data_IF_912463489985
#
_entry.id   IF_912463489985
#
_cell.length_a   1.000
_cell.length_b   1.000
_cell.length_c   1.000
_cell.angle_alpha   90.00
_cell.angle_beta   90.00
_cell.angle_gamma   90.00
#
_symmetry.space_group_name_H-M   'P 1'
#
loop_
_entity.id
_entity.type
_entity.pdbx_description
1 polymer ?
#
# COMPACT_ATOMS: atom_id res chain seq x y z
N UNK A 1 9.63 21.26 19.77
CA UNK A 1 9.60 20.23 18.16
C UNK A 1 11.00 19.73 17.94
N UNK A 2 10.94 18.43 17.72
CA UNK A 2 12.51 18.31 17.43
C UNK A 2 13.19 18.65 16.17
N UNK A 3 14.39 19.26 16.00
CA UNK A 3 14.80 20.29 14.93
C UNK A 3 14.69 19.18 13.67
N UNK A 4 14.78 17.89 13.65
CA UNK A 4 14.35 16.71 12.70
C UNK A 4 13.37 17.19 11.64
N UNK A 5 12.25 17.17 12.53
CA UNK A 5 10.66 17.14 12.58
C UNK A 5 10.67 18.75 11.54
N UNK A 6 11.20 19.93 12.04
CA UNK A 6 10.78 20.94 11.64
C UNK A 6 11.58 20.99 10.28
N UNK A 7 12.61 20.29 10.07
CA UNK A 7 13.33 19.86 8.65
C UNK A 7 12.69 19.08 8.12
N UNK A 8 12.31 18.07 8.26
CA UNK A 8 11.52 17.13 7.42
C UNK A 8 10.28 17.33 7.06
N UNK A 9 9.44 18.62 7.83
CA UNK A 9 7.81 18.32 8.01
C UNK A 9 7.63 18.83 6.49
N UNK A 10 8.29 19.79 5.66
CA UNK A 10 7.46 19.94 4.77
C UNK A 10 7.49 19.10 3.53
N UNK A 11 8.67 18.32 3.50
CA UNK A 11 8.50 17.24 2.80
C UNK A 11 7.48 16.33 3.08
N UNK A 12 7.51 15.92 4.35
CA UNK A 12 6.41 14.77 4.78
C UNK A 12 5.30 15.10 4.19
N UNK A 13 5.05 16.38 4.28
CA UNK A 13 3.36 16.93 4.19
C UNK A 13 3.60 16.67 2.44
N UNK A 14 3.93 17.20 1.78
CA UNK A 14 4.43 17.30 0.33
C UNK A 14 3.99 15.86 0.25
N UNK A 15 4.68 14.94 0.72
CA UNK A 15 4.57 13.52 -0.10
C UNK A 15 3.18 12.94 0.41
N UNK A 16 2.70 13.72 1.85
CA UNK A 16 1.10 13.14 2.21
C UNK A 16 -0.25 13.73 1.09
N UNK A 17 0.47 14.91 0.61
CA UNK A 17 -0.22 15.52 -0.49
C UNK A 17 -0.44 14.55 -1.65
N UNK A 18 0.72 14.62 -2.02
CA UNK A 18 0.87 13.46 -3.13
C UNK A 18 0.49 12.09 -3.16
N UNK A 19 0.71 11.34 -1.91
CA UNK A 19 -0.57 9.85 -1.66
C UNK A 19 -2.04 10.54 -1.88
N UNK A 20 -2.50 11.51 -1.34
CA UNK A 20 -3.69 11.55 -1.29
C UNK A 20 -3.76 11.98 -2.88
N UNK A 21 -3.50 12.21 -3.76
CA UNK A 21 -3.39 12.96 -5.48
C UNK A 21 -3.33 11.48 -6.17
N UNK A 22 -2.89 10.54 -5.82
CA UNK A 22 -2.68 9.36 -6.35
C UNK A 22 -3.56 8.74 -6.22
N UNK A 23 -3.91 8.87 -4.95
CA UNK A 23 -5.29 7.65 -4.58
C UNK A 23 -6.69 8.72 -4.84
N UNK A 24 -6.57 9.81 -5.63
CA UNK A 24 -7.33 10.31 -6.32
C UNK A 24 -8.01 9.77 -8.08
N UNK A 25 -6.63 9.88 -8.46
CA UNK A 25 -6.13 9.23 -9.56
C UNK A 25 -6.52 7.85 -10.07
N UNK A 26 -6.21 6.68 -8.67
CA UNK A 26 -6.56 5.78 -8.52
C UNK A 26 -8.32 5.07 -9.18
N UNK A 27 -8.68 6.04 -7.93
CA UNK A 27 -10.58 6.23 -7.64
C UNK A 27 -11.09 6.54 -9.22
N UNK A 28 -10.56 7.64 -10.25
CA UNK A 28 -10.62 8.15 -11.05
C UNK A 28 -10.31 7.24 -12.30
N UNK A 29 -9.44 6.12 -12.70
CA UNK A 29 -9.09 5.75 -13.32
C UNK A 29 -9.70 4.16 -12.95
N UNK A 30 -10.13 3.68 -11.82
CA UNK A 30 -10.86 2.48 -11.38
C UNK A 30 -12.30 2.84 -12.01
N UNK A 31 -12.64 4.24 -11.74
CA UNK A 31 -14.19 3.90 -12.09
C UNK A 31 -14.42 4.21 -13.80
N UNK A 32 -13.08 4.71 -14.52
CA UNK A 32 -13.48 4.45 -16.07
C UNK A 32 -12.94 2.97 -16.42
N UNK A 33 -12.30 2.21 -15.54
CA UNK A 33 -11.81 1.07 -15.75
C UNK A 33 -13.40 0.22 -15.92
N UNK A 34 -13.66 0.32 -14.31
CA UNK A 34 -15.23 0.04 -14.53
C UNK A 34 -15.91 0.22 -15.82
N UNK A 35 -16.46 1.20 -16.06
CA UNK A 35 -17.46 1.86 -17.13
C UNK A 35 -16.64 0.91 -18.55
N UNK A 36 -15.83 0.93 -18.67
CA UNK A 36 -15.32 0.01 -19.83
C UNK A 36 -15.52 -1.42 -20.13
N UNK A 37 -15.23 -2.07 -19.13
CA UNK A 37 -15.65 -3.27 -18.58
C UNK A 37 -17.29 -2.96 -18.75
N UNK A 38 -17.96 -2.48 -18.28
CA UNK A 38 -19.31 -2.58 -18.40
C UNK A 38 -19.94 -2.49 -19.79
N UNK A 39 -18.98 -1.83 -20.52
CA UNK A 39 -19.70 -1.57 -22.09
C UNK A 39 -19.26 -2.29 -22.99
N UNK A 40 -17.70 -2.97 -22.64
CA UNK A 40 -17.52 -3.96 -23.26
C UNK A 40 -18.45 -5.47 -23.27
N UNK A 41 -19.12 -5.67 -21.90
CA UNK A 41 -20.08 -6.67 -21.79
C UNK A 41 -21.15 -6.26 -22.07
N UNK A 42 -21.85 -4.98 -22.01
CA UNK A 42 -22.98 -4.70 -22.96
C UNK A 42 -23.01 -5.44 -24.42
N UNK A 43 -22.19 -4.97 -24.91
CA UNK A 43 -21.84 -5.38 -26.26
C UNK A 43 -21.34 -6.93 -26.67
N UNK A 44 -20.89 -7.34 -25.78
CA UNK A 44 -20.79 -9.06 -25.84
C UNK A 44 -22.13 -10.04 -25.22
N UNK A 45 -22.80 -9.36 -24.32
CA UNK A 45 -23.92 -10.00 -23.57
C UNK A 45 -25.17 -9.22 -24.93
N UNK A 46 -25.36 -8.44 -25.42
CA UNK A 46 -26.14 -8.18 -26.82
C UNK A 46 -25.60 -9.63 -27.85
N UNK A 47 -24.45 -10.22 -28.03
CA UNK A 47 -23.90 -11.18 -28.52
C UNK A 47 -24.47 -12.73 -27.84
N UNK A 48 -24.81 -12.90 -26.43
CA UNK A 48 -24.17 -14.00 -25.88
C UNK A 48 -25.86 -14.05 -25.19
N UNK A 49 -26.54 -13.06 -24.97
CA UNK A 49 -28.26 -13.26 -24.56
C UNK A 49 -28.98 -14.36 -25.57
N UNK A 50 -28.64 -15.75 -24.91
CA UNK A 50 -29.08 -16.97 -25.12
C UNK A 50 -29.11 -17.70 -24.16
N UNK A 51 -28.24 -17.25 -23.12
CA UNK A 51 -28.20 -17.93 -21.76
C UNK A 51 -27.19 -17.79 -20.74
N UNK A 52 -27.71 -17.26 -19.76
CA UNK A 52 -26.84 -17.13 -18.35
C UNK A 52 -27.68 -16.51 -17.60
N UNK A 53 -27.03 -16.92 -16.30
CA UNK A 53 -27.93 -16.60 -14.96
C UNK A 53 -27.23 -15.95 -13.78
N UNK A 54 -27.66 -15.29 -12.44
CA UNK A 54 -27.41 -14.33 -11.46
C UNK A 54 -26.38 -14.35 -10.72
N UNK A 55 -25.51 -15.40 -10.68
CA UNK A 55 -24.88 -15.95 -9.56
C UNK A 55 -23.98 -16.00 -9.15
N UNK A 56 -23.11 -15.13 -9.98
CA UNK A 56 -21.35 -14.99 -9.96
C UNK A 56 -20.35 -13.96 -9.66
N UNK A 57 -19.59 -14.51 -8.73
CA UNK A 57 -18.13 -13.51 -7.97
C UNK A 57 -17.17 -12.58 -8.80
N UNK A 58 -16.82 -11.91 -8.52
CA UNK A 58 -16.15 -10.91 -9.05
C UNK A 58 -14.90 -11.94 -9.76
N UNK A 59 -13.95 -12.14 -9.22
CA UNK A 59 -12.80 -12.99 -9.65
C UNK A 59 -13.56 -14.11 -11.16
N UNK A 60 -14.50 -14.61 -10.55
CA UNK A 60 -14.60 -15.21 -12.20
C UNK A 60 -15.33 -14.31 -13.07
N UNK A 61 -15.95 -13.53 -12.25
CA UNK A 61 -16.61 -12.09 -13.79
C UNK A 61 -15.04 -11.60 -14.28
N UNK A 62 -14.02 -11.47 -14.05
CA UNK A 62 -13.22 -11.55 -14.34
C UNK A 62 -12.24 -12.40 -15.43
N UNK A 63 -12.42 -13.52 -15.38
CA UNK A 63 -12.01 -14.61 -15.79
C UNK A 63 -12.77 -14.40 -17.05
N UNK A 64 -14.31 -14.79 -16.77
CA UNK A 64 -14.83 -14.30 -17.77
C UNK A 64 -15.02 -13.60 -18.82
N UNK A 65 -14.39 -12.84 -18.54
CA UNK A 65 -14.45 -11.62 -19.10
C UNK A 65 -13.30 -11.52 -20.15
N UNK A 66 -12.05 -11.92 -19.65
CA UNK A 66 -10.72 -12.03 -20.19
C UNK A 66 -11.42 -12.94 -21.54
N UNK A 67 -12.04 -14.09 -21.26
CA UNK A 67 -12.60 -14.85 -22.12
C UNK A 67 -13.52 -14.39 -23.61
N UNK A 68 -14.34 -13.37 -23.14
CA UNK A 68 -15.38 -12.51 -24.07
C UNK A 68 -14.80 -11.86 -24.96
N UNK A 69 -14.05 -10.83 -24.01
CA UNK A 69 -13.10 -10.19 -24.55
C UNK A 69 -12.19 -10.61 -25.47
N UNK A 70 -11.25 -11.89 -25.64
CA UNK A 70 -10.81 -12.57 -26.82
C UNK A 70 -11.50 -13.01 -27.79
N UNK A 71 -12.58 -12.81 -28.01
CA UNK A 71 -13.79 -13.73 -28.65
C UNK A 71 -14.69 -12.47 -29.33
N UNK A 72 -14.85 -11.33 -28.80
CA UNK A 72 -15.58 -10.33 -29.58
C UNK A 72 -14.69 -9.39 -30.67
N UNK A 73 -14.59 -9.50 -31.89
CA UNK A 73 -14.26 -9.00 -32.86
C UNK A 73 -15.30 -6.96 -33.00
N UNK A 74 -14.49 -6.21 -33.45
CA UNK A 74 -14.70 -4.87 -33.31
C UNK A 74 -14.90 -4.34 -32.23
N UNK A 75 -14.25 -4.96 -30.95
CA UNK A 75 -13.88 -4.16 -29.90
C UNK A 75 -12.63 -3.63 -29.12
N UNK A 76 -11.94 -3.76 -29.95
CA UNK A 76 -10.71 -3.51 -29.96
C UNK A 76 -10.11 -1.92 -29.47
N UNK A 77 -10.88 -0.88 -29.78
CA UNK A 77 -10.98 0.46 -29.11
C UNK A 77 -11.47 0.27 -27.48
N UNK A 78 -12.16 -0.28 -26.87
CA UNK A 78 -12.34 -0.88 -25.49
C UNK A 78 -11.43 -1.81 -25.34
N UNK A 79 -10.82 -2.63 -25.45
CA UNK A 79 -9.91 -3.39 -25.29
C UNK A 79 -8.45 -2.55 -25.06
N UNK A 80 -8.38 -2.04 -26.05
CA UNK A 80 -6.95 -0.85 -25.42
C UNK A 80 -7.22 -0.04 -24.28
N UNK A 81 -8.40 0.87 -24.64
CA UNK A 81 -9.02 1.54 -23.02
C UNK A 81 -8.83 0.63 -21.63
N UNK A 82 -9.09 -0.20 -21.38
CA UNK A 82 -9.35 -1.27 -20.38
C UNK A 82 -7.81 -1.34 -19.73
N UNK A 83 -6.84 -1.71 -21.00
CA UNK A 83 -5.35 -2.34 -20.89
C UNK A 83 -5.09 -0.57 -20.25
N UNK A 84 -4.53 0.51 -20.92
CA UNK A 84 -4.51 1.27 -20.57
C UNK A 84 -4.86 2.14 -19.14
N UNK A 85 -6.45 1.86 -19.00
CA UNK A 85 -6.61 1.73 -17.33
C UNK A 85 -6.54 1.15 -16.49
N UNK A 86 -6.16 0.17 -17.22
CA UNK A 86 -5.29 -1.03 -15.80
C UNK A 86 -3.87 -0.62 -15.49
N UNK A 87 -3.20 -0.16 -16.78
CA UNK A 87 -1.50 -0.31 -16.46
C UNK A 87 -1.57 1.26 -15.50
N UNK A 88 -2.59 1.83 -15.66
CA UNK A 88 -2.63 3.16 -15.08
C UNK A 88 -3.04 2.97 -13.49
N UNK A 89 -3.94 2.22 -13.55
CA UNK A 89 -4.27 1.79 -11.98
C UNK A 89 -3.23 1.19 -11.24
N UNK A 90 -1.97 0.47 -11.96
CA UNK A 90 -1.67 -0.46 -11.62
C UNK A 90 0.08 0.70 -10.93
N UNK A 91 -0.17 1.63 -11.97
CA UNK A 91 1.57 3.07 -11.68
C UNK A 91 0.94 3.33 -10.73
N UNK A 92 0.22 3.78 -10.73
CA UNK A 92 -0.69 4.57 -9.46
C UNK A 92 -0.55 4.24 -8.38
N UNK A 93 -1.05 2.98 -7.71
CA UNK A 93 -0.66 2.08 -7.02
C UNK A 93 0.31 1.97 -6.69
N UNK A 94 1.41 1.54 -7.14
CA UNK A 94 2.95 1.28 -7.34
C UNK A 94 3.44 2.62 -7.05
N UNK A 95 3.51 3.87 -7.30
CA UNK A 95 3.37 5.30 -7.05
C UNK A 95 3.23 5.16 -5.37
N UNK A 96 2.47 5.25 -5.25
CA UNK A 96 1.61 5.69 -3.79
C UNK A 96 2.20 4.43 -2.59
N UNK A 97 2.60 3.04 -3.04
CA UNK A 97 3.23 2.15 -2.27
C UNK A 97 4.63 2.68 -2.26
N UNK A 98 5.66 3.43 -3.37
CA UNK A 98 6.75 4.13 -2.73
C UNK A 98 6.87 5.22 -1.84
N UNK A 99 5.95 6.01 -2.38
CA UNK A 99 5.66 7.50 -1.81
C UNK A 99 5.12 7.08 -0.19
N UNK A 100 4.63 6.15 0.32
CA UNK A 100 4.46 5.84 2.11
C UNK A 100 6.03 5.17 2.37
N UNK A 101 6.65 4.02 1.70
CA UNK A 101 7.83 3.59 1.88
C UNK A 101 8.76 4.67 2.48
N UNK A 102 8.84 5.88 1.19
CA UNK A 102 9.46 7.07 1.61
C UNK A 102 9.15 8.10 2.93
N UNK A 103 8.16 7.99 2.94
CA UNK A 103 7.70 8.10 4.42
C UNK A 103 8.03 7.62 5.77
N UNK A 104 7.66 6.13 5.64
CA UNK A 104 8.55 5.29 6.46
C UNK A 104 10.08 5.79 6.95
N UNK A 105 10.81 5.69 5.53
CA UNK A 105 12.43 6.07 5.60
C UNK A 105 12.87 7.01 6.14
N UNK A 106 11.97 8.32 6.34
CA UNK A 106 12.17 9.47 6.72
C UNK A 106 11.78 9.35 8.83
N UNK A 107 10.93 8.67 8.61
CA UNK A 107 10.63 8.41 10.23
C UNK A 107 11.72 7.55 10.30
N UNK A 108 12.00 6.47 10.09
CA UNK A 108 13.14 5.59 10.73
C UNK A 108 15.12 6.35 10.63
N UNK A 109 15.28 7.06 10.01
CA UNK A 109 16.43 8.36 9.88
C UNK A 109 16.06 9.26 10.94
N UNK A 110 15.46 9.38 11.21
CA UNK A 110 14.69 10.67 11.89
C UNK A 110 14.92 9.67 13.72
N UNK A 111 14.48 8.94 13.69
CA UNK A 111 14.73 7.66 14.78
C UNK A 111 16.60 7.49 15.28
N UNK A 112 17.21 6.94 13.75
CA UNK A 112 18.33 6.75 13.53
C UNK A 112 19.63 7.76 14.05
N UNK A 113 18.74 8.63 13.87
CA UNK A 113 19.79 9.80 13.70
C UNK A 113 19.75 10.57 15.18
N UNK A 114 18.87 10.55 16.37
CA UNK A 114 18.70 11.02 17.78
C UNK A 114 19.20 10.16 18.26
N UNK A 115 19.10 8.59 18.27
CA UNK A 115 19.46 7.51 19.09
C UNK A 115 20.44 6.57 18.49
N UNK A 116 21.40 6.69 17.42
CA UNK A 116 22.16 6.23 16.99
C UNK A 116 21.88 5.15 15.64
N UNK A 117 22.84 4.11 14.99
CA UNK A 117 22.15 3.33 14.11
C UNK A 117 22.72 1.71 15.41
N UNK A 118 21.42 0.69 14.43
CA UNK A 118 21.19 -0.42 14.80
C UNK A 118 22.73 -1.18 14.23
N UNK A 119 23.53 -1.25 15.40
CA UNK A 119 24.39 -2.42 15.17
C UNK A 119 24.38 -3.42 16.66
N UNK A 120 23.55 -3.73 16.74
CA UNK A 120 23.42 -4.88 17.56
C UNK A 120 22.64 -5.86 16.55
N UNK A 121 22.94 -7.10 16.07
CA UNK A 121 22.66 -8.07 15.54
C UNK A 121 21.09 -8.39 15.53
N UNK A 122 20.42 -8.41 17.01
CA UNK A 122 19.50 -9.05 17.61
C UNK A 122 18.62 -7.94 18.39
N UNK A 123 18.48 -6.78 18.42
CA UNK A 123 18.18 -6.25 19.30
C UNK A 123 18.11 -4.12 18.53
N UNK A 124 16.92 -3.81 19.47
CA UNK A 124 16.51 -2.30 19.95
C UNK A 124 18.09 -1.48 20.63
N UNK A 125 18.55 -0.08 20.41
CA UNK A 125 19.21 0.13 21.44
C UNK A 125 18.23 0.41 22.54
N UNK A 126 19.08 -0.07 23.38
CA UNK A 126 18.30 0.04 25.02
C UNK A 126 18.50 1.67 25.27
N UNK A 127 17.37 2.18 25.06
CA UNK A 127 16.62 3.93 25.62
C UNK A 127 15.76 4.29 24.15
N UNK A 128 16.07 3.69 22.96
CA UNK A 128 14.85 4.43 21.76
C UNK A 128 13.27 4.36 22.21
N UNK A 129 12.68 5.09 22.63
CA UNK A 129 11.38 5.16 23.00
C UNK A 129 10.39 4.71 22.21
N UNK A 130 9.69 3.72 23.05
CA UNK A 130 8.65 2.92 22.25
C UNK A 130 7.70 3.28 21.48
N UNK A 131 7.05 4.40 22.04
CA UNK A 131 6.33 5.31 20.97
C UNK A 131 4.70 5.19 21.77
N UNK A 132 3.95 5.11 21.15
CA UNK A 132 2.32 4.78 21.29
C UNK A 132 2.52 2.99 20.95
N UNK A 133 1.75 2.52 21.72
CA UNK A 133 1.29 1.07 21.17
C UNK A 133 0.84 0.94 20.19
N UNK A 134 0.56 0.28 19.24
CA UNK A 134 -0.64 -0.21 18.26
C UNK A 134 -1.27 -2.22 18.46
N UNK A 135 -2.14 -2.63 19.62
CA UNK A 135 -2.34 -3.51 20.12
C UNK A 135 -0.73 -4.15 20.74
N UNK A 136 -0.47 -5.21 20.65
CA UNK A 136 0.86 -5.49 21.03
C UNK A 136 2.28 -4.81 20.70
N UNK A 137 2.29 -4.16 19.69
CA UNK A 137 3.63 -3.65 18.82
C UNK A 137 3.47 -2.31 19.48
N UNK A 138 4.97 -1.71 19.04
CA UNK A 138 5.17 -0.11 19.30
C UNK A 138 5.58 0.21 17.69
N UNK A 139 5.42 1.58 17.85
CA UNK A 139 5.36 2.50 17.06
C UNK A 139 6.57 2.51 16.47
N UNK A 140 7.00 2.35 16.96
CA UNK A 140 8.72 2.32 16.80
C UNK A 140 8.95 1.26 16.12
N UNK A 141 8.90 -0.17 16.49
CA UNK A 141 9.53 -2.13 15.38
C UNK A 141 8.24 -1.37 14.75
N UNK A 142 7.25 -1.02 14.69
CA UNK A 142 6.51 -1.07 13.12
C UNK A 142 6.89 -0.24 12.00
N UNK A 143 7.66 1.21 12.24
CA UNK A 143 8.55 2.17 11.56
C UNK A 143 9.00 1.04 10.82
N UNK A 144 10.66 1.13 11.81
CA UNK A 144 11.61 -0.29 11.10
C UNK A 144 11.17 -1.15 9.97
N UNK A 145 10.05 -1.92 10.67
CA UNK A 145 10.27 -3.36 10.10
C UNK A 145 9.26 -2.83 8.81
N UNK A 146 8.32 -2.23 8.76
CA UNK A 146 7.68 -1.82 7.51
C UNK A 146 8.35 -1.17 6.84
N UNK A 147 9.74 -0.47 7.42
CA UNK A 147 10.66 0.50 6.20
C UNK A 147 11.37 -0.89 5.90
N UNK A 148 11.78 -1.48 6.87
CA UNK A 148 12.87 -2.80 6.12
C UNK A 148 11.80 -3.80 5.25
N UNK A 149 10.44 -4.19 5.22
CA UNK A 149 9.84 -4.66 4.67
C UNK A 149 9.42 -4.23 3.11
N UNK A 150 9.40 -2.68 3.44
CA UNK A 150 9.08 -1.39 2.03
C UNK A 150 10.26 -2.04 0.79
N UNK A 151 11.34 -1.39 1.77
CA UNK A 151 12.41 -1.82 1.01
C UNK A 151 12.59 -2.94 0.20
N UNK A 152 12.95 -4.46 1.06
CA UNK A 152 13.14 -5.57 0.55
C UNK A 152 12.23 -6.34 -0.19
N UNK A 153 10.92 -6.15 -0.23
CA UNK A 153 9.62 -6.47 -0.77
C UNK A 153 10.29 -7.32 -2.07
N UNK A 154 10.96 -6.75 -2.77
CA UNK A 154 11.27 -7.69 -4.07
C UNK A 154 12.19 -8.85 -4.19
N UNK A 155 12.99 -8.65 -2.91
CA UNK A 155 13.37 -10.41 -3.03
C UNK A 155 12.71 -11.28 -2.12
N UNK A 156 11.92 -11.06 -1.32
CA UNK A 156 10.66 -11.97 -0.62
C UNK A 156 11.09 -12.91 0.43
N UNK A 157 12.72 -12.58 0.62
CA UNK A 157 13.36 -13.27 1.82
C UNK A 157 13.20 -12.16 2.62
N UNK A 158 12.19 -12.00 3.73
CA UNK A 158 12.54 -11.01 4.70
C UNK A 158 13.31 -11.78 5.90
N UNK A 159 13.90 -10.78 6.75
CA UNK A 159 14.56 -11.36 8.45
C UNK A 159 13.14 -11.86 9.19
N UNK A 160 13.65 -12.59 10.31
CA UNK A 160 12.27 -12.82 11.73
C UNK A 160 11.31 -11.75 11.79
N UNK A 161 12.30 -10.68 12.44
CA UNK A 161 11.12 -9.65 12.82
C UNK A 161 10.10 -8.93 11.92
N UNK A 162 10.60 -8.59 10.60
CA UNK A 162 9.77 -8.33 10.17
C UNK A 162 8.52 -9.35 9.24
N UNK A 163 8.89 -10.67 9.82
CA UNK A 163 7.70 -11.75 9.51
C UNK A 163 7.09 -11.91 10.73
N UNK A 164 7.46 -11.88 11.88
CA UNK A 164 6.81 -12.03 13.32
C UNK A 164 6.04 -10.63 13.34
N UNK A 165 6.38 -9.46 13.49
CA UNK A 165 5.94 -7.73 12.66
C UNK A 165 4.68 -7.66 12.41
N UNK A 166 4.71 -8.65 10.92
CA UNK A 166 3.39 -8.86 10.07
C UNK A 166 2.56 -9.96 10.31
N UNK A 167 3.08 -10.96 10.99
CA UNK A 167 2.26 -11.65 11.13
C UNK A 167 1.21 -11.66 12.22
N UNK A 168 1.99 -10.72 13.12
CA UNK A 168 0.81 -9.94 14.71
C UNK A 168 0.24 -9.11 13.58
N UNK A 169 0.49 -8.18 12.67
CA UNK A 169 -0.43 -7.47 11.89
C UNK A 169 -1.79 -8.18 11.39
N UNK A 170 -1.15 -9.07 10.59
CA UNK A 170 -2.63 -10.15 9.95
C UNK A 170 -3.33 -10.14 10.54
N UNK A 171 -2.68 -10.65 12.04
CA UNK A 171 -3.86 -11.48 12.97
C UNK A 171 -4.92 -10.16 13.49
N UNK A 172 -4.22 -9.28 14.10
CA UNK A 172 -5.01 -8.30 14.42
C UNK A 172 -5.71 -7.23 13.52
N UNK A 173 -5.39 -7.17 12.21
CA UNK A 173 -5.78 -6.23 11.51
C UNK A 173 -5.75 -6.47 10.08
N UNK A 174 -5.65 -7.71 9.87
CA UNK A 174 -6.75 -8.84 8.70
C UNK A 174 -5.87 -8.83 7.50
N UNK A 175 -6.06 -9.75 6.58
CA UNK A 175 -5.09 -10.32 5.79
C UNK A 175 -4.49 -9.20 4.55
N UNK A 176 -4.52 -7.66 4.46
CA UNK A 176 -3.63 -6.49 4.18
C UNK A 176 -2.55 -6.78 4.24
N UNK A 177 -2.35 -6.96 5.11
CA UNK A 177 -0.96 -7.05 6.06
C UNK A 177 0.31 -8.79 6.08
N UNK A 178 -0.75 -9.69 5.20
CA UNK A 178 -0.63 -11.14 4.87
C UNK A 178 1.16 -11.37 3.95
N UNK A 179 2.34 -11.76 4.35
CA UNK A 179 3.31 -11.65 3.33
C UNK A 179 3.27 -12.76 2.86
N UNK A 180 2.35 -13.82 3.08
CA UNK A 180 1.73 -15.09 2.60
C UNK A 180 0.67 -14.88 1.47
N UNK A 181 -0.24 -14.65 1.49
CA UNK A 181 -0.96 -14.20 0.52
C UNK A 181 -0.88 -12.59 -0.72
N UNK A 182 0.10 -11.81 -0.08
CA UNK A 182 0.84 -10.93 -0.87
C UNK A 182 2.24 -10.96 -0.98
N UNK A 183 2.50 -11.96 -1.42
CA UNK A 183 4.61 -12.52 -1.67
C UNK A 183 4.82 -11.23 -2.59
N UNK A 184 6.03 -10.72 -2.25
CA UNK A 184 6.57 -9.60 -2.96
C UNK A 184 6.02 -7.81 -3.49
N UNK A 185 5.03 -8.19 -2.63
CA UNK A 185 4.39 -6.37 -2.59
C UNK A 185 4.86 -5.71 -1.42
N UNK A 186 4.82 -5.01 -1.51
CA UNK A 186 5.22 -3.32 -0.62
C UNK A 186 3.62 -3.00 -0.30
N UNK A 187 3.83 -3.14 1.20
CA UNK A 187 2.77 -2.70 2.66
C UNK A 187 2.84 -1.70 3.08
N UNK A 188 4.00 -0.59 2.43
CA UNK A 188 4.14 0.42 3.08
C UNK A 188 2.73 1.45 3.27
N UNK A 189 1.80 1.37 2.58
CA UNK A 189 0.29 1.93 2.28
C UNK A 189 -0.44 1.70 3.20
N UNK A 190 -0.88 0.67 3.32
CA UNK A 190 -1.42 -0.22 4.92
C UNK A 190 -0.62 0.17 5.89
N UNK A 191 0.49 0.13 6.01
CA UNK A 191 0.93 0.82 7.38
C UNK A 191 1.03 1.98 7.62
N UNK A 192 1.26 2.84 6.55
CA UNK A 192 0.36 4.40 6.47
C UNK A 192 -1.15 4.56 7.21
N UNK A 193 -1.76 4.00 6.57
CA UNK A 193 -3.37 3.91 7.08
C UNK A 193 -3.50 3.37 8.29
N UNK A 194 -2.67 2.30 8.94
CA UNK A 194 -2.52 1.69 10.48
C UNK A 194 -2.09 3.00 11.42
N UNK A 195 -1.28 2.85 10.86
CA UNK A 195 -0.65 4.29 11.90
C UNK A 195 -1.72 5.72 12.07
N UNK A 196 -2.47 5.91 10.82
CA UNK A 196 -3.80 6.93 10.59
C UNK A 196 -2.26 8.42 9.72
N UNK A 197 -1.08 7.36 9.49
CA UNK A 197 -0.55 9.02 9.14
C UNK A 197 -0.58 10.18 7.62
N UNK A 198 -1.74 9.49 7.09
CA UNK A 198 -2.50 10.40 6.03
C UNK A 198 -2.77 11.62 6.83
N UNK A 199 -3.15 11.58 8.22
CA UNK A 199 -3.36 12.59 8.54
C UNK A 199 -1.69 13.25 9.44
N UNK A 200 -1.37 14.11 9.04
CA UNK A 200 0.27 14.87 9.20
C UNK A 200 0.68 15.33 10.93
N UNK A 201 -0.85 15.68 11.53
CA UNK A 201 -0.77 15.77 12.58
C UNK A 201 -0.30 14.78 13.88
N UNK A 202 -1.01 13.22 13.41
CA UNK A 202 -0.78 12.24 13.91
C UNK A 202 0.44 11.93 13.97
N UNK A 203 1.20 12.20 12.50
CA UNK A 203 2.42 11.78 12.35
C UNK A 203 3.44 12.09 13.23
N UNK A 204 3.44 13.98 13.28
CA UNK A 204 3.82 14.92 13.90
C UNK A 204 3.82 14.53 16.01
N UNK A 205 3.40 13.91 16.04
CA UNK A 205 2.53 13.47 17.59
C UNK A 205 3.26 12.42 17.64
N UNK A 206 3.09 11.36 16.61
CA UNK A 206 3.64 10.15 16.75
C UNK A 206 5.95 10.01 16.62
N UNK A 207 5.79 11.17 15.83
CA UNK A 207 7.07 11.36 15.71
C UNK A 207 7.79 11.93 16.50
N UNK A 208 7.57 13.17 17.60
CA UNK A 208 7.82 13.49 18.81
C UNK A 208 8.11 12.80 20.09
N UNK A 209 6.88 11.73 20.12
CA UNK A 209 7.23 10.89 20.96
C UNK A 209 8.06 9.50 20.95
N UNK A 210 9.07 9.48 19.71
CA UNK A 210 9.99 8.65 18.99
C UNK A 210 11.67 9.68 19.64
N UNK A 211 11.43 10.91 19.45
CA UNK A 211 12.52 11.60 19.23
C UNK A 211 12.99 12.68 20.47
N UNK A 212 11.89 12.84 21.29
CA UNK A 212 11.86 13.38 22.23
C UNK A 212 12.34 12.07 23.49
#
# INVERSE_FOLDING_TARGET
MHQYIVETGNTVRSLLELVNHEDLLIKEHTAKLRKAIIEIKTHGWDFRTNDLNDDFSDAYVMAAFFRLVNSTSGTDKLKSEITIFQALVGAHQMATQFICGSILQIAKQGISLVHGSFLVPDGYIMGTPHGRMLTFLTLRDIIWQACNQAVHCKEGFYRQPVIDLFAELEKSHGPQFSLSQHPRQNRAKQIIQLLGWLDYRVYITDMQSLLL
#
